data_IF_491847792193
#
_entry.id   IF_491847792193
#
_cell.length_a   1.000
_cell.length_b   1.000
_cell.length_c   1.000
_cell.angle_alpha   90.00
_cell.angle_beta   90.00
_cell.angle_gamma   90.00
#
_symmetry.space_group_name_H-M   'P 1'
#
loop_
_entity.id
_entity.type
_entity.pdbx_description
1 polymer ?
#
# COMPACT_ATOMS: atom_id res chain seq x y z
N UNK A 1 26.37 52.04 -60.12
CA UNK A 1 27.95 52.01 -59.72
C UNK A 1 28.03 51.11 -58.89
N UNK A 2 28.06 49.24 -58.74
CA UNK A 2 28.81 48.66 -58.74
C UNK A 2 29.01 48.65 -57.71
N UNK A 3 29.12 46.98 -56.68
CA UNK A 3 28.70 45.38 -57.29
C UNK A 3 28.92 44.89 -55.64
N UNK A 4 28.02 43.94 -56.27
CA UNK A 4 28.31 42.75 -55.41
C UNK A 4 29.43 42.27 -54.82
N UNK A 5 29.09 41.25 -53.86
CA UNK A 5 29.08 39.50 -54.05
C UNK A 5 28.58 39.02 -52.54
N UNK A 6 27.96 37.65 -52.80
CA UNK A 6 27.45 36.96 -51.75
C UNK A 6 28.50 35.84 -51.45
N UNK A 7 28.42 35.99 -49.96
CA UNK A 7 29.29 35.00 -49.61
C UNK A 7 28.61 33.57 -48.93
N UNK A 8 29.17 32.47 -50.01
CA UNK A 8 28.68 31.35 -49.74
C UNK A 8 28.64 31.12 -48.34
N UNK A 9 27.27 30.34 -47.30
CA UNK A 9 27.77 29.92 -46.57
C UNK A 9 27.36 28.62 -46.66
N UNK A 10 28.54 27.43 -46.53
CA UNK A 10 28.56 26.08 -46.60
C UNK A 10 27.64 25.42 -45.52
N UNK A 11 26.62 24.17 -46.18
CA UNK A 11 25.77 23.46 -45.05
C UNK A 11 26.98 22.82 -43.87
N UNK A 12 26.45 23.30 -42.87
CA UNK A 12 27.53 22.53 -41.51
C UNK A 12 27.01 20.85 -41.24
N UNK A 13 27.32 19.61 -41.51
CA UNK A 13 27.21 18.72 -41.43
C UNK A 13 26.34 18.35 -39.93
N UNK A 14 25.67 17.64 -40.08
CA UNK A 14 25.09 17.35 -38.76
C UNK A 14 26.08 16.72 -37.64
N UNK A 15 26.21 17.17 -36.32
CA UNK A 15 27.15 16.81 -35.64
C UNK A 15 26.21 15.53 -35.24
N UNK A 16 26.93 14.42 -35.45
CA UNK A 16 26.82 12.91 -34.27
C UNK A 16 26.79 12.94 -32.85
N UNK A 17 26.07 14.08 -31.95
CA UNK A 17 26.20 13.42 -30.89
C UNK A 17 25.18 12.48 -30.62
N UNK A 18 25.81 11.51 -30.72
CA UNK A 18 25.51 10.02 -30.73
C UNK A 18 26.58 9.45 -29.39
N UNK A 19 27.00 10.15 -28.63
CA UNK A 19 27.53 9.70 -26.99
C UNK A 19 26.36 9.62 -26.11
N UNK A 20 25.45 8.43 -26.09
CA UNK A 20 24.29 8.84 -25.20
C UNK A 20 24.67 8.67 -23.57
N UNK A 21 24.23 9.68 -22.86
CA UNK A 21 24.60 10.14 -21.96
C UNK A 21 24.35 9.15 -20.83
N UNK A 22 25.39 8.47 -20.18
CA UNK A 22 25.53 7.54 -19.50
C UNK A 22 24.07 7.39 -18.19
N UNK A 23 24.13 9.00 -17.71
CA UNK A 23 23.14 9.37 -16.58
C UNK A 23 21.92 8.57 -17.06
N UNK A 24 21.46 9.40 -18.38
CA UNK A 24 20.12 9.06 -18.51
C UNK A 24 19.73 7.73 -19.07
N UNK A 25 20.94 6.88 -19.84
CA UNK A 25 20.87 5.68 -19.54
C UNK A 25 20.49 4.67 -18.57
N UNK A 26 21.39 4.87 -16.91
CA UNK A 26 21.12 4.44 -15.53
C UNK A 26 19.69 5.15 -14.93
N UNK A 27 19.07 6.21 -15.79
CA UNK A 27 18.27 6.29 -14.94
C UNK A 27 16.97 5.48 -15.65
N UNK A 28 17.11 5.26 -16.83
CA UNK A 28 15.91 4.55 -17.77
C UNK A 28 16.33 3.34 -17.39
N UNK A 29 16.88 2.50 -16.82
CA UNK A 29 16.97 1.06 -16.39
C UNK A 29 16.86 1.13 -14.98
N UNK A 30 16.81 2.03 -14.24
CA UNK A 30 16.19 1.57 -13.34
C UNK A 30 14.88 1.63 -13.02
N UNK A 31 14.40 2.70 -14.04
CA UNK A 31 13.00 2.98 -13.74
C UNK A 31 12.27 2.00 -14.21
N UNK A 32 13.19 1.19 -15.12
CA UNK A 32 12.46 -0.54 -15.88
C UNK A 32 12.82 -1.86 -14.54
N UNK A 33 13.52 -1.55 -13.93
CA UNK A 33 13.66 -2.17 -12.69
C UNK A 33 12.78 -2.36 -11.63
N UNK A 34 12.36 -0.98 -11.10
CA UNK A 34 11.52 -0.63 -10.41
C UNK A 34 10.00 -1.17 -10.76
N UNK A 35 9.45 -0.88 -12.05
CA UNK A 35 8.33 -1.66 -12.48
C UNK A 35 8.36 -3.21 -12.70
N UNK A 36 9.13 -3.67 -13.27
CA UNK A 36 9.23 -5.36 -12.53
C UNK A 36 9.09 -5.90 -11.37
N UNK A 37 9.86 -5.15 -10.55
CA UNK A 37 9.39 -5.59 -9.33
C UNK A 37 8.13 -5.16 -8.35
N UNK A 38 7.60 -4.30 -8.89
CA UNK A 38 6.32 -3.87 -8.53
C UNK A 38 5.07 -4.55 -9.22
N UNK A 39 5.58 -4.65 -10.44
CA UNK A 39 4.52 -5.71 -11.25
C UNK A 39 4.08 -7.19 -10.48
N UNK A 40 5.91 -7.65 -10.38
CA UNK A 40 5.73 -9.23 -9.82
C UNK A 40 5.39 -9.16 -8.41
N UNK A 41 5.77 -8.07 -7.33
CA UNK A 41 5.02 -8.62 -5.93
C UNK A 41 3.45 -8.46 -6.25
N UNK A 42 2.71 -7.77 -7.23
CA UNK A 42 1.43 -7.82 -7.55
C UNK A 42 1.07 -9.63 -8.15
N UNK A 43 1.84 -9.50 -9.24
CA UNK A 43 1.67 -11.52 -9.51
C UNK A 43 1.82 -11.81 -8.36
N UNK A 44 2.68 -12.13 -7.35
CA UNK A 44 2.78 -12.87 -6.45
C UNK A 44 1.24 -12.77 -5.49
N UNK A 45 1.15 -11.67 -5.33
CA UNK A 45 -0.33 -11.39 -3.58
C UNK A 45 -1.38 -12.06 -4.94
N UNK A 46 -1.29 -11.70 -6.18
CA UNK A 46 -2.87 -12.49 -7.07
C UNK A 46 -2.50 -14.35 -6.66
N UNK A 47 -1.08 -14.40 -6.69
CA UNK A 47 -1.17 -16.10 -7.03
C UNK A 47 -1.10 -16.27 -5.60
N UNK A 48 -1.01 -16.01 -4.64
CA UNK A 48 -0.88 -16.92 -3.59
C UNK A 48 -2.19 -16.14 -2.16
N UNK A 49 -2.56 -15.27 -2.83
CA UNK A 49 -4.25 -14.65 -2.28
C UNK A 49 -4.96 -16.33 -1.96
N UNK A 50 -5.45 -16.59 -2.98
CA UNK A 50 -6.49 -18.08 -3.41
C UNK A 50 -6.31 -19.19 -2.20
N UNK A 51 -4.33 -19.23 -2.29
CA UNK A 51 -4.12 -20.39 -1.26
C UNK A 51 -3.92 -19.45 0.02
N UNK A 52 -3.84 -18.85 0.18
CA UNK A 52 -3.67 -18.19 1.86
C UNK A 52 -5.32 -18.18 2.27
N UNK A 53 -6.43 -18.21 1.28
CA UNK A 53 -7.79 -18.13 1.71
C UNK A 53 -7.96 -19.51 2.10
N UNK A 54 -7.57 -20.31 1.18
CA UNK A 54 -7.94 -21.47 1.37
C UNK A 54 -7.45 -22.20 2.84
N UNK A 55 -6.01 -22.29 2.73
CA UNK A 55 -5.14 -22.46 4.17
C UNK A 55 -5.67 -21.64 5.63
N UNK A 56 -6.17 -20.32 5.33
CA UNK A 56 -7.32 -19.68 6.36
C UNK A 56 -8.51 -20.53 6.77
N UNK A 57 -9.15 -21.11 5.84
CA UNK A 57 -10.03 -22.18 5.77
C UNK A 57 -9.68 -23.25 6.27
N UNK A 58 -8.90 -23.96 6.05
CA UNK A 58 -8.30 -25.20 6.42
C UNK A 58 -7.71 -25.42 7.73
N UNK A 59 -7.22 -24.37 8.54
CA UNK A 59 -6.92 -24.52 9.50
C UNK A 59 -6.60 -23.86 10.74
N UNK A 60 -8.11 -22.75 10.23
CA UNK A 60 -8.49 -22.38 11.36
C UNK A 60 -9.70 -22.50 11.57
N UNK A 61 -10.46 -22.42 12.64
CA UNK A 61 -11.74 -22.24 13.46
C UNK A 61 -12.70 -21.02 12.82
N UNK A 62 -13.75 -21.06 12.63
CA UNK A 62 -14.46 -20.08 12.27
C UNK A 62 -14.31 -18.62 13.18
N UNK A 63 -14.46 -19.02 14.23
CA UNK A 63 -14.32 -18.12 15.77
C UNK A 63 -12.73 -16.83 15.03
N UNK A 64 -12.33 -17.61 15.13
CA UNK A 64 -10.50 -17.21 14.88
C UNK A 64 -10.38 -16.63 13.84
N UNK A 65 -11.14 -17.46 12.41
CA UNK A 65 -11.29 -16.40 11.18
C UNK A 65 -11.79 -15.26 11.46
N UNK A 66 -13.14 -15.04 12.17
CA UNK A 66 -13.57 -13.55 11.99
C UNK A 66 -12.54 -12.59 12.89
N UNK A 67 -11.99 -13.07 14.30
CA UNK A 67 -10.85 -12.16 14.64
C UNK A 67 -9.89 -11.70 13.51
N UNK A 68 -9.14 -13.17 12.53
CA UNK A 68 -8.17 -12.91 11.65
C UNK A 68 -8.98 -11.01 11.21
N UNK A 69 -10.05 -10.89 10.65
CA UNK A 69 -9.89 -10.55 9.51
C UNK A 69 -10.87 -9.29 9.98
N UNK A 70 -11.32 -8.98 11.14
CA UNK A 70 -11.73 -7.86 12.52
C UNK A 70 -10.03 -7.01 12.74
N UNK A 71 -8.97 -8.20 13.24
CA UNK A 71 -7.67 -7.55 13.81
C UNK A 71 -7.56 -6.77 12.63
N UNK A 72 -7.65 -7.44 11.02
CA UNK A 72 -7.08 -6.33 9.49
C UNK A 72 -8.02 -5.09 9.22
N UNK A 73 -9.27 -5.05 9.91
CA UNK A 73 -10.03 -3.76 9.13
C UNK A 73 -9.96 -3.22 10.73
N UNK A 74 -9.75 -3.56 11.92
CA UNK A 74 -9.40 -2.48 13.43
C UNK A 74 -7.28 -1.22 12.72
N UNK A 75 -6.99 -2.20 12.55
CA UNK A 75 -5.67 -1.98 11.53
C UNK A 75 -5.37 -0.85 10.56
N UNK A 76 -6.49 -1.21 10.16
CA UNK A 76 -6.97 0.21 8.62
C UNK A 76 -7.16 1.24 8.93
N UNK A 77 -7.59 0.93 10.52
CA UNK A 77 -7.61 2.72 11.04
C UNK A 77 -6.53 3.52 11.12
N UNK A 78 -5.54 2.79 10.84
CA UNK A 78 -4.13 4.06 10.73
C UNK A 78 -4.29 5.05 9.69
N UNK A 79 -5.07 4.48 8.86
CA UNK A 79 -5.52 5.31 7.35
C UNK A 79 -6.42 6.62 7.99
N UNK A 80 -7.25 6.81 9.04
CA UNK A 80 -7.86 8.01 9.73
C UNK A 80 -7.08 8.83 10.49
N UNK A 81 -5.86 8.14 10.75
CA UNK A 81 -4.34 8.75 11.50
C UNK A 81 -3.22 9.20 10.67
N UNK A 82 -3.35 8.08 9.91
CA UNK A 82 -1.98 9.00 8.27
C UNK A 82 -2.53 10.02 7.79
N UNK A 83 -3.96 10.23 7.73
CA UNK A 83 -4.64 11.64 6.98
C UNK A 83 -3.63 11.61 5.66
N UNK A 84 -3.42 10.32 4.68
CA UNK A 84 -3.01 10.72 3.29
C UNK A 84 -1.71 11.44 3.17
N UNK A 85 -0.75 11.73 4.14
CA UNK A 85 0.57 12.30 4.54
C UNK A 85 2.05 11.67 3.45
N UNK A 86 1.90 10.37 3.31
CA UNK A 86 2.32 10.03 2.64
C UNK A 86 2.43 10.27 1.22
N UNK A 87 1.29 10.78 0.70
CA UNK A 87 1.63 11.08 -0.45
C UNK A 87 2.12 12.71 -0.50
N UNK A 88 1.93 13.51 0.37
CA UNK A 88 2.14 14.95 0.16
C UNK A 88 3.48 14.79 0.86
N UNK A 89 4.18 13.92 1.80
CA UNK A 89 5.55 13.78 1.68
C UNK A 89 6.19 13.34 0.16
N UNK A 90 5.66 12.56 -0.31
CA UNK A 90 6.11 12.14 -1.66
C UNK A 90 6.07 12.96 -2.71
N UNK A 91 5.14 13.73 -2.76
CA UNK A 91 5.40 15.26 -3.80
C UNK A 91 6.20 16.45 -3.38
N UNK A 92 6.39 16.87 -2.09
CA UNK A 92 7.38 17.46 -1.34
C UNK A 92 8.58 17.59 -1.82
N UNK A 93 8.65 16.02 -1.48
CA UNK A 93 10.28 15.28 -1.56
C UNK A 93 10.70 15.18 -3.20
N UNK A 94 9.77 15.04 -3.96
CA UNK A 94 10.22 14.83 -5.29
C UNK A 94 10.64 15.99 -6.00
N UNK A 95 9.77 17.32 -5.44
CA UNK A 95 10.02 18.60 -6.00
C UNK A 95 11.60 19.63 -5.37
N UNK A 96 12.00 18.64 -4.19
CA UNK A 96 13.44 19.26 -3.74
C UNK A 96 13.94 18.23 -4.15
N UNK A 97 13.82 17.24 -4.59
CA UNK A 97 14.86 16.17 -5.66
C UNK A 97 15.36 16.65 -6.55
N UNK A 98 14.28 17.40 -7.26
CA UNK A 98 14.91 18.23 -8.33
C UNK A 98 16.31 19.02 -8.54
N UNK A 99 16.74 19.29 -7.69
CA UNK A 99 17.90 20.21 -7.22
C UNK A 99 18.80 19.30 -6.51
N UNK A 100 18.86 18.28 -6.17
CA UNK A 100 19.68 17.40 -5.27
C UNK A 100 20.14 15.62 -6.20
N UNK A 101 21.18 15.50 -5.33
CA UNK A 101 21.67 14.33 -5.86
C UNK A 101 22.09 13.46 -5.04
N UNK A 102 22.07 11.67 -4.94
CA UNK A 102 22.51 11.59 -4.00
C UNK A 102 24.37 10.45 -4.74
N UNK A 103 24.91 10.90 -3.77
CA UNK A 103 26.52 10.05 -4.08
C UNK A 103 27.47 9.64 -3.45
N UNK A 104 27.55 8.18 -2.81
CA UNK A 104 27.94 7.56 -2.09
C UNK A 104 27.24 7.72 -0.28
N UNK A 105 25.92 8.23 -0.68
CA UNK A 105 24.89 7.90 0.53
C UNK A 105 25.03 9.31 1.30
N UNK A 106 25.38 10.30 0.70
CA UNK A 106 25.19 11.76 0.82
C UNK A 106 24.48 12.53 0.21
N UNK A 107 23.89 13.58 0.49
CA UNK A 107 22.92 14.77 -0.11
C UNK A 107 23.62 15.39 -0.47
N UNK A 108 24.33 15.61 -2.06
CA UNK A 108 24.82 16.68 -2.90
C UNK A 108 23.98 17.71 -3.51
N UNK A 109 23.94 19.06 -3.66
CA UNK A 109 22.71 20.14 -4.66
C UNK A 109 23.23 21.02 -4.37
N UNK A 110 21.55 22.13 -4.43
CA UNK A 110 21.68 22.86 -4.22
C UNK A 110 21.09 22.75 -2.02
N UNK A 111 21.97 23.85 -1.35
CA UNK A 111 21.85 23.97 -0.23
C UNK A 111 20.32 24.34 0.50
N UNK A 112 20.04 24.92 -0.05
CA UNK A 112 18.38 25.47 0.15
C UNK A 112 17.14 24.03 -0.03
N UNK A 113 17.59 23.41 -0.88
CA UNK A 113 16.39 22.07 -0.96
C UNK A 113 17.19 21.13 -0.26
N UNK A 114 18.37 20.75 -0.10
CA UNK A 114 18.64 19.96 0.95
C UNK A 114 18.18 20.36 2.31
N UNK A 115 18.14 21.33 2.67
CA UNK A 115 17.46 22.26 3.97
C UNK A 115 15.74 22.32 4.33
N UNK A 116 15.28 22.05 2.85
CA UNK A 116 13.60 22.15 2.92
C UNK A 116 13.49 20.75 3.11
N UNK A 117 14.70 19.57 2.42
CA UNK A 117 14.21 18.12 2.67
C UNK A 117 14.19 17.93 4.00
N UNK A 118 15.70 18.21 4.55
CA UNK A 118 15.87 17.83 5.67
C UNK A 118 14.39 18.42 6.80
N UNK A 119 14.42 18.86 6.78
CA UNK A 119 12.79 20.28 7.56
C UNK A 119 11.94 18.97 7.46
N UNK A 120 11.28 18.58 6.45
CA UNK A 120 10.20 18.09 5.68
C UNK A 120 10.34 16.60 6.74
N UNK A 121 11.65 16.35 6.49
CA UNK A 121 12.06 14.25 6.99
C UNK A 121 11.88 15.09 8.55
N UNK A 122 12.23 15.97 9.51
CA UNK A 122 12.38 16.03 10.71
C UNK A 122 10.86 16.46 11.39
N UNK A 123 10.06 17.54 10.76
CA UNK A 123 8.59 17.80 11.07
C UNK A 123 8.04 16.35 10.40
N UNK A 124 7.97 15.54 9.89
CA UNK A 124 7.36 14.45 9.41
C UNK A 124 7.47 13.21 10.24
N UNK A 125 8.51 13.23 10.57
CA UNK A 125 8.96 12.24 11.84
C UNK A 125 8.29 12.46 13.21
N UNK A 126 8.27 13.76 13.51
CA UNK A 126 8.14 14.07 14.50
C UNK A 126 6.17 13.55 15.00
N UNK A 127 5.63 14.30 13.87
CA UNK A 127 4.07 14.14 13.43
C UNK A 127 3.77 12.42 13.42
N UNK A 128 4.43 11.58 13.00
CA UNK A 128 4.22 10.12 12.98
C UNK A 128 4.26 9.54 14.10
N UNK A 129 5.57 10.00 14.96
CA UNK A 129 5.47 9.41 16.17
C UNK A 129 4.89 10.18 17.17
N UNK A 130 4.10 11.02 17.31
CA UNK A 130 2.94 11.42 17.66
C UNK A 130 1.51 10.46 17.30
N UNK A 131 1.49 10.59 15.95
CA UNK A 131 0.46 9.75 14.78
C UNK A 131 0.37 8.25 15.78
N UNK A 132 1.99 7.90 15.71
CA UNK A 132 2.25 6.48 15.96
C UNK A 132 1.25 6.28 17.60
N UNK A 133 2.05 6.58 19.17
CA UNK A 133 1.66 6.92 19.73
C UNK A 133 -0.03 7.33 20.04
N UNK A 134 -0.69 7.97 19.34
CA UNK A 134 -2.02 7.74 19.31
C UNK A 134 -2.91 6.64 18.64
N UNK A 135 -2.38 6.59 17.62
CA UNK A 135 -2.76 5.08 17.38
C UNK A 135 -2.56 3.91 18.35
N UNK A 136 -1.61 3.91 18.86
CA UNK A 136 -1.32 2.93 20.19
C UNK A 136 -2.55 3.26 21.33
N UNK A 137 -2.10 4.11 21.97
CA UNK A 137 -3.25 4.57 23.08
C UNK A 137 -5.02 3.98 22.74
N UNK A 138 -5.39 4.54 21.18
CA UNK A 138 -6.54 4.66 20.77
C UNK A 138 -7.14 3.00 20.50
N UNK A 139 -6.07 2.52 19.68
CA UNK A 139 -6.55 1.35 18.80
C UNK A 139 -6.25 0.11 19.89
N UNK A 140 -5.14 0.67 20.68
CA UNK A 140 -5.14 -1.40 21.58
C UNK A 140 -6.01 -1.24 22.52
N UNK A 141 -6.84 0.13 23.21
CA UNK A 141 -7.68 -0.02 24.24
C UNK A 141 -8.88 -0.24 23.49
N UNK A 142 -9.24 0.21 22.42
CA UNK A 142 -10.51 0.04 21.53
C UNK A 142 -10.77 -1.28 20.97
N UNK A 143 -9.94 -2.28 20.70
CA UNK A 143 -9.74 -3.60 20.42
C UNK A 143 -9.86 -4.52 21.79
N UNK A 144 -9.65 -3.68 23.07
CA UNK A 144 -9.83 -4.66 24.22
C UNK A 144 -11.36 -4.44 24.61
N UNK A 145 -11.61 -3.08 24.20
CA UNK A 145 -13.43 -3.42 24.36
C UNK A 145 -14.23 -4.00 23.87
N UNK A 146 -13.73 -3.61 22.27
CA UNK A 146 -14.40 -4.38 21.04
C UNK A 146 -14.76 -5.67 21.60
N UNK A 147 -13.53 -6.43 21.68
CA UNK A 147 -13.07 -7.86 21.47
C UNK A 147 -13.94 -8.65 22.77
N UNK A 148 -13.44 -7.87 24.20
CA UNK A 148 -13.93 -8.17 25.43
C UNK A 148 -15.12 -8.26 25.42
N UNK A 149 -15.96 -7.41 24.76
CA UNK A 149 -17.28 -7.27 24.96
C UNK A 149 -18.21 -8.13 24.87
N UNK A 150 -17.73 -8.92 23.35
CA UNK A 150 -18.33 -10.05 22.91
C UNK A 150 -17.99 -11.33 24.02
N UNK A 151 -17.12 -11.51 25.33
CA UNK A 151 -17.70 -12.83 26.32
C UNK A 151 -18.68 -12.24 26.73
N UNK A 152 -19.17 -11.57 27.15
CA UNK A 152 -20.25 -11.00 27.99
C UNK A 152 -21.68 -11.31 27.47
N UNK A 153 -21.90 -11.47 26.01
CA UNK A 153 -22.96 -11.94 25.55
C UNK A 153 -23.81 -13.11 25.34
N UNK A 154 -24.67 -13.43 26.51
CA UNK A 154 -24.23 -15.07 26.82
C UNK A 154 -25.86 -15.70 25.80
N UNK A 155 -25.03 -16.10 24.62
CA UNK A 155 -25.69 -16.84 23.66
C UNK A 155 -24.57 -17.94 23.85
N UNK A 156 -25.04 -19.77 23.42
CA UNK A 156 -24.38 -20.46 22.99
C UNK A 156 -23.27 -20.58 22.03
N UNK A 157 -22.78 -19.83 21.51
CA UNK A 157 -22.17 -19.22 20.38
C UNK A 157 -20.80 -18.99 21.06
N UNK A 158 -21.34 -18.33 22.99
CA UNK A 158 -19.78 -17.68 23.07
C UNK A 158 -19.09 -18.61 23.72
N UNK A 159 -19.02 -19.90 23.59
CA UNK A 159 -18.12 -21.13 24.20
C UNK A 159 -16.92 -21.04 22.94
N UNK A 160 -17.48 -20.96 21.78
CA UNK A 160 -16.30 -20.94 20.53
C UNK A 160 -15.26 -19.93 20.64
N UNK A 161 -15.89 -18.93 20.86
CA UNK A 161 -15.22 -17.27 20.98
C UNK A 161 -14.28 -17.36 22.18
N UNK A 162 -14.40 -17.41 23.34
CA UNK A 162 -14.02 -17.99 24.61
C UNK A 162 -12.41 -18.96 24.39
N UNK A 163 -12.41 -19.98 23.56
CA UNK A 163 -11.33 -20.50 23.53
C UNK A 163 -10.29 -19.67 22.69
N UNK A 164 -10.12 -18.31 21.60
CA UNK A 164 -9.49 -18.01 21.00
C UNK A 164 -8.52 -17.21 21.88
N UNK A 165 -7.40 -17.21 22.18
CA UNK A 165 -6.32 -16.41 22.73
C UNK A 165 -6.22 -15.12 21.96
N UNK A 166 -6.69 -13.91 22.40
CA UNK A 166 -6.64 -12.83 20.90
C UNK A 166 -5.86 -11.54 21.82
N UNK A 167 -6.02 -11.39 22.73
CA UNK A 167 -5.11 -10.31 23.14
C UNK A 167 -4.09 -10.12 23.22
N UNK A 168 -3.40 -11.30 23.53
CA UNK A 168 -0.84 -11.05 23.07
C UNK A 168 -0.95 -10.99 21.98
N UNK A 169 -1.63 -11.57 20.46
CA UNK A 169 -1.79 -11.50 19.66
C UNK A 169 -2.24 -9.83 18.65
N UNK A 170 -3.11 -9.45 19.42
CA UNK A 170 -3.78 -7.83 19.21
C UNK A 170 -2.46 -6.95 19.68
N UNK A 171 -2.41 -6.79 21.30
CA UNK A 171 -1.05 -5.89 21.77
C UNK A 171 -0.01 -5.71 21.04
N UNK A 172 0.42 -7.05 20.73
CA UNK A 172 1.74 -7.31 19.70
C UNK A 172 1.26 -6.81 18.56
N UNK A 173 0.52 -6.98 17.45
CA UNK A 173 0.12 -6.53 16.31
C UNK A 173 -0.40 -5.00 15.86
N UNK A 174 -0.92 -4.38 17.00
CA UNK A 174 -0.77 -2.80 17.32
C UNK A 174 0.35 -2.56 17.84
N UNK A 175 1.18 -3.18 18.49
CA UNK A 175 2.75 -2.40 18.96
C UNK A 175 3.63 -2.44 17.57
N UNK A 176 3.74 -3.38 16.88
CA UNK A 176 4.71 -3.47 15.82
C UNK A 176 3.69 -2.36 14.31
N UNK A 177 2.35 -2.38 14.45
CA UNK A 177 2.09 -1.32 13.41
C UNK A 177 2.67 -0.08 13.79
N UNK A 178 2.24 0.45 14.90
CA UNK A 178 2.40 1.97 15.83
C UNK A 178 4.16 1.75 15.29
N UNK A 179 4.82 0.93 15.44
CA UNK A 179 6.53 1.09 14.90
C UNK A 179 6.73 1.16 13.43
N UNK A 180 5.54 0.51 13.12
CA UNK A 180 5.87 0.57 10.94
C UNK A 180 5.16 2.29 10.83
N UNK A 181 4.41 2.86 11.18
CA UNK A 181 3.99 4.33 11.00
C UNK A 181 5.09 4.92 11.55
N UNK A 182 5.75 4.81 12.21
CA UNK A 182 6.79 5.88 12.85
C UNK A 182 7.95 5.58 11.48
N UNK A 183 8.15 4.82 10.45
CA UNK A 183 8.97 4.34 9.45
C UNK A 183 8.37 4.80 8.20
N UNK A 184 6.98 4.91 8.31
CA UNK A 184 6.05 5.39 7.04
C UNK A 184 7.08 6.79 5.94
N UNK A 185 7.37 8.28 7.03
CA UNK A 185 7.97 9.13 6.17
C UNK A 185 9.20 8.94 5.91
N UNK A 186 9.88 8.10 6.58
CA UNK A 186 11.64 7.69 5.75
C UNK A 186 11.00 7.31 4.46
N UNK A 187 9.97 6.01 4.55
CA UNK A 187 9.85 5.58 3.01
C UNK A 187 9.45 6.43 2.33
N UNK A 188 8.53 7.09 2.63
CA UNK A 188 8.06 8.32 1.54
C UNK A 188 8.88 9.26 1.07
N UNK A 189 9.91 9.76 1.88
CA UNK A 189 10.55 10.34 1.48
C UNK A 189 11.71 9.89 0.47
N UNK A 190 12.04 7.94 0.56
CA UNK A 190 12.86 7.58 0.13
C UNK A 190 12.15 7.20 -1.33
N UNK A 191 11.15 7.16 -1.58
CA UNK A 191 10.11 7.10 -2.64
C UNK A 191 10.21 8.72 -3.85
N UNK A 192 9.68 9.82 -2.89
CA UNK A 192 9.83 11.22 -3.44
C UNK A 192 10.87 11.41 -3.88
N UNK A 193 12.69 10.68 -3.38
CA UNK A 193 13.64 11.14 -4.29
C UNK A 193 14.25 10.05 -5.30
N UNK A 194 13.14 9.81 -5.55
CA UNK A 194 13.63 9.23 -6.67
C UNK A 194 13.97 6.55 -6.50
N UNK A 195 14.33 6.53 -5.48
CA UNK A 195 15.04 5.49 -4.63
C UNK A 195 13.99 4.39 -4.85
N UNK A 196 13.15 4.37 -5.52
CA UNK A 196 11.99 3.51 -5.77
C UNK A 196 12.32 1.90 -6.58
N UNK A 197 13.40 1.91 -6.77
CA UNK A 197 13.54 0.40 -7.23
C UNK A 197 14.08 -0.50 -6.54
N UNK A 198 15.03 0.31 -5.38
CA UNK A 198 15.14 -0.27 -3.86
C UNK A 198 14.24 -1.14 -3.08
N UNK A 199 13.23 0.33 -2.99
CA UNK A 199 12.04 0.08 -2.23
C UNK A 199 11.26 -0.92 -2.95
N UNK A 200 10.51 -0.94 -3.99
CA UNK A 200 9.96 -1.94 -5.20
C UNK A 200 10.54 -3.15 -4.59
N UNK A 201 11.89 -3.44 -5.11
CA UNK A 201 12.37 -4.92 -4.48
C UNK A 201 12.10 -5.34 -3.23
N UNK A 202 12.23 -4.51 -2.16
CA UNK A 202 11.83 -4.61 -0.75
C UNK A 202 10.60 -5.35 -0.55
N UNK A 203 9.91 -4.20 -0.95
CA UNK A 203 8.47 -4.46 -1.17
C UNK A 203 7.99 -5.96 -1.43
N UNK A 204 8.81 -6.18 -2.56
CA UNK A 204 8.61 -7.30 -2.90
C UNK A 204 9.16 -9.07 -2.36
N UNK A 205 10.13 -8.78 -1.40
CA UNK A 205 10.41 -9.80 -0.69
C UNK A 205 9.76 -9.78 0.77
N UNK A 206 9.81 -8.88 1.13
CA UNK A 206 8.50 -8.76 2.08
C UNK A 206 6.90 -9.14 2.09
N UNK A 207 6.68 -9.26 0.28
CA UNK A 207 5.54 -9.95 -0.07
C UNK A 207 5.68 -11.79 0.61
N UNK A 208 6.57 -11.78 -0.47
CA UNK A 208 7.42 -13.25 -0.65
C UNK A 208 7.28 -13.84 1.26
N UNK A 209 8.17 -13.23 1.57
CA UNK A 209 8.45 -13.56 3.52
C UNK A 209 7.25 -13.14 3.93
N UNK A 210 6.47 -12.45 3.76
CA UNK A 210 5.36 -12.68 4.81
C UNK A 210 4.47 -13.40 4.52
N UNK A 211 4.30 -13.83 2.90
CA UNK A 211 3.67 -15.14 2.75
C UNK A 211 3.68 -16.43 3.30
N UNK A 212 5.31 -16.86 3.32
CA UNK A 212 5.40 -17.64 3.48
C UNK A 212 5.58 -17.84 4.89
N UNK A 213 5.44 -17.02 5.70
CA UNK A 213 5.42 -16.76 7.22
C UNK A 213 3.87 -17.58 7.98
N UNK A 214 3.10 -16.52 7.01
CA UNK A 214 1.61 -16.74 7.48
C UNK A 214 1.56 -18.46 6.59
N UNK A 215 1.82 -18.83 5.80
CA UNK A 215 1.63 -20.20 5.23
C UNK A 215 2.26 -21.25 6.41
N UNK A 216 3.59 -21.23 6.91
CA UNK A 216 4.19 -21.55 7.61
C UNK A 216 3.75 -21.91 9.39
N UNK A 217 2.85 -20.18 9.56
CA UNK A 217 2.23 -20.22 11.03
C UNK A 217 0.56 -20.85 10.99
N UNK A 218 0.10 -21.13 9.78
CA UNK A 218 -1.20 -21.64 9.62
C UNK A 218 -1.11 -22.67 9.81
N UNK A 219 0.14 -23.57 8.73
CA UNK A 219 0.14 -25.19 8.96
C UNK A 219 0.78 -25.50 10.21
N UNK A 220 1.34 -24.87 11.00
CA UNK A 220 1.88 -25.09 12.60
C UNK A 220 0.53 -25.07 13.08
N UNK A 221 -0.26 -24.26 13.33
CA UNK A 221 -1.38 -24.30 14.14
C UNK A 221 -1.16 -23.13 15.20
N UNK A 222 -0.03 -21.78 14.87
CA UNK A 222 -0.45 -20.64 15.47
C UNK A 222 -0.77 -19.84 15.52
N UNK A 223 -2.36 -20.05 14.37
CA UNK A 223 -3.31 -19.22 13.90
C UNK A 223 -3.28 -18.22 13.72
N UNK A 224 -3.88 -17.02 14.87
CA UNK A 224 -3.99 -15.49 14.71
C UNK A 224 -2.00 -14.98 14.89
N UNK A 225 -1.16 -15.53 15.09
CA UNK A 225 0.27 -15.38 15.37
C UNK A 225 0.75 -15.20 14.09
N UNK A 226 0.23 -15.77 12.86
CA UNK A 226 0.29 -15.19 11.41
C UNK A 226 0.30 -13.65 10.90
N UNK A 227 -0.50 -13.03 11.79
CA UNK A 227 -0.37 -11.85 10.99
C UNK A 227 0.95 -11.17 11.79
N UNK A 228 0.58 -11.58 13.54
CA UNK A 228 2.23 -10.92 14.19
C UNK A 228 3.40 -10.96 13.27
N UNK A 229 3.48 -12.13 12.95
CA UNK A 229 4.88 -12.89 12.29
C UNK A 229 4.81 -12.21 11.26
N UNK A 230 3.66 -11.74 10.21
CA UNK A 230 4.13 -11.49 9.15
C UNK A 230 3.95 -9.64 8.99
N UNK A 231 3.61 -9.05 10.10
CA UNK A 231 3.96 -7.59 10.58
C UNK A 231 4.89 -7.58 11.01
N UNK A 232 5.70 -8.23 11.62
CA UNK A 232 7.15 -8.09 12.13
C UNK A 232 7.92 -8.34 10.71
N UNK A 233 7.99 -9.50 9.62
CA UNK A 233 8.67 -9.96 8.86
C UNK A 233 8.51 -8.47 7.84
N UNK A 234 7.45 -7.43 7.61
CA UNK A 234 7.25 -6.49 7.01
C UNK A 234 8.38 -5.24 7.87
N UNK A 235 7.93 -5.38 8.99
CA UNK A 235 8.71 -4.04 9.88
C UNK A 235 10.63 -4.21 9.89
N UNK A 236 11.27 -5.41 9.98
CA UNK A 236 12.42 -5.93 10.32
C UNK A 236 13.32 -5.69 8.48
N UNK A 237 12.11 -5.66 7.52
CA UNK A 237 12.40 -5.34 6.25
C UNK A 237 13.03 -3.92 6.13
N UNK A 238 12.06 -3.22 6.62
CA UNK A 238 11.79 -1.66 6.75
C UNK A 238 13.04 -1.37 7.44
N UNK A 239 13.22 -1.66 8.73
CA UNK A 239 13.96 -1.01 9.39
C UNK A 239 15.59 -1.86 8.88
N UNK A 240 15.58 -2.84 8.44
CA UNK A 240 16.88 -2.80 7.59
C UNK A 240 17.32 -2.17 6.03
N UNK A 241 15.98 -1.74 5.34
CA UNK A 241 16.13 -0.39 4.11
C UNK A 241 16.52 0.71 5.04
N UNK A 242 16.00 1.59 6.27
CA UNK A 242 16.08 2.61 6.49
C UNK A 242 17.70 2.50 7.14
N UNK A 243 18.00 1.57 8.32
CA UNK A 243 19.11 1.59 8.90
C UNK A 243 20.48 1.29 8.07
N UNK A 244 20.06 0.27 7.57
CA UNK A 244 21.66 -0.71 7.46
C UNK A 244 22.08 -0.11 5.78
N UNK A 245 20.88 0.29 4.94
CA UNK A 245 20.96 0.92 3.66
C UNK A 245 21.54 1.85 3.34
N UNK A 246 20.51 2.87 3.72
CA UNK A 246 20.00 4.55 3.68
C UNK A 246 20.41 4.95 5.11
N UNK A 247 21.20 4.42 6.04
CA UNK A 247 21.79 5.21 7.53
C UNK A 247 22.67 6.49 7.24
N UNK A 248 23.09 6.46 6.45
CA UNK A 248 24.43 7.53 6.31
C UNK A 248 23.08 9.18 6.14
N UNK A 249 22.36 8.23 4.40
CA UNK A 249 21.60 9.32 4.17
C UNK A 249 20.60 10.16 5.05
N UNK A 250 20.21 8.86 5.81
CA UNK A 250 19.15 9.55 7.19
C UNK A 250 19.90 10.21 8.32
N UNK A 251 21.24 10.32 8.52
CA UNK A 251 22.12 11.00 9.43
C UNK A 251 22.22 11.64 9.52
N UNK A 252 21.90 12.86 7.92
CA UNK A 252 21.63 13.95 7.93
C UNK A 252 20.56 14.87 8.44
N UNK A 253 19.59 14.01 8.66
CA UNK A 253 18.53 14.25 8.99
C UNK A 253 18.22 14.38 10.47
N UNK A 254 19.61 14.39 11.19
CA UNK A 254 19.41 13.78 12.67
C UNK A 254 20.33 15.25 12.92
N UNK A 255 21.63 15.49 12.05
CA UNK A 255 22.19 16.10 12.10
C UNK A 255 22.12 17.41 11.93
N UNK A 256 21.35 17.86 10.91
CA UNK A 256 21.12 19.14 10.20
C UNK A 256 20.11 19.95 10.71
N UNK A 257 21.34 21.28 10.92
CA UNK A 257 20.51 22.51 11.47
C UNK A 257 19.18 22.98 10.67
N UNK A 258 17.61 22.60 11.47
CA UNK A 258 16.63 22.97 10.95
C UNK A 258 16.15 24.16 10.57
N UNK A 259 16.46 25.09 11.41
CA UNK A 259 16.16 26.01 11.38
C UNK A 259 16.13 27.53 9.72
N UNK A 260 16.71 27.01 8.95
CA UNK A 260 17.43 27.57 7.94
C UNK A 260 16.16 27.87 7.06
N UNK A 261 15.16 26.46 6.67
CA UNK A 261 13.88 26.57 5.69
C UNK A 261 13.01 26.08 6.05
N UNK A 262 12.06 26.67 7.05
CA UNK A 262 10.91 25.65 7.33
C UNK A 262 9.70 25.90 6.48
N UNK A 263 8.82 24.60 6.52
CA UNK A 263 8.23 24.20 5.50
C UNK A 263 6.75 24.88 6.87
N UNK A 264 6.00 25.66 5.68
CA UNK A 264 4.72 25.91 6.22
C UNK A 264 3.39 25.28 6.18
N UNK A 265 3.57 24.05 7.28
CA UNK A 265 2.20 23.44 7.60
C UNK A 265 0.86 23.74 6.70
N UNK A 266 0.28 25.17 7.49
CA UNK A 266 -1.17 25.62 6.79
C UNK A 266 -1.01 26.15 5.17
N UNK A 267 0.16 26.66 4.86
CA UNK A 267 -0.12 27.14 3.10
C UNK A 267 0.49 26.04 2.21
N UNK A 268 1.40 24.79 2.66
CA UNK A 268 1.94 23.91 2.06
C UNK A 268 1.46 22.67 2.12
N UNK A 269 1.50 22.19 2.86
CA UNK A 269 0.86 20.59 3.63
C UNK A 269 -0.90 20.76 3.34
N UNK A 270 -1.69 21.26 4.38
CA UNK A 270 -2.89 21.29 4.63
C UNK A 270 -3.74 21.35 3.66
N UNK A 271 -3.89 22.09 2.48
CA UNK A 271 -4.57 22.52 1.34
C UNK A 271 -4.90 21.03 0.55
N UNK A 272 -3.64 20.49 0.34
CA UNK A 272 -3.63 19.05 -0.36
C UNK A 272 -3.52 17.95 0.56
N UNK A 273 -3.19 18.09 1.85
CA UNK A 273 -3.44 16.85 2.64
C UNK A 273 -5.36 16.27 3.07
N UNK A 274 -6.21 17.36 3.07
CA UNK A 274 -7.40 17.45 4.14
C UNK A 274 -8.19 16.81 2.69
N UNK A 275 -8.20 17.14 1.46
CA UNK A 275 -8.69 16.41 0.49
C UNK A 275 -8.75 14.72 0.25
N UNK A 276 -7.12 14.22 0.28
CA UNK A 276 -6.82 13.27 0.65
C UNK A 276 -7.72 12.44 1.85
N UNK A 277 -7.17 13.12 2.83
CA UNK A 277 -7.85 12.70 4.20
C UNK A 277 -9.22 12.53 4.00
N UNK A 278 -9.86 13.20 3.96
CA UNK A 278 -12.08 13.15 3.72
C UNK A 278 -12.05 11.75 2.89
N UNK A 279 -10.93 11.70 1.58
CA UNK A 279 -11.31 10.34 0.35
C UNK A 279 -10.97 8.66 1.27
N UNK A 280 -9.83 8.86 1.82
CA UNK A 280 -9.12 8.06 2.69
C UNK A 280 -10.48 7.23 4.00
N UNK A 281 -10.80 8.54 4.76
CA UNK A 281 -12.15 8.32 5.72
C UNK A 281 -13.17 7.40 4.97
N UNK A 282 -13.74 8.21 4.04
CA UNK A 282 -14.93 7.63 3.45
C UNK A 282 -14.43 6.45 2.90
N UNK A 283 -13.35 6.19 2.07
CA UNK A 283 -12.86 4.41 1.79
C UNK A 283 -13.02 3.74 2.95
N UNK A 284 -12.66 3.78 3.75
CA UNK A 284 -12.39 2.96 5.08
C UNK A 284 -13.68 2.96 6.05
N UNK A 285 -14.99 4.02 6.07
CA UNK A 285 -16.15 3.41 6.57
C UNK A 285 -16.91 2.77 5.58
N UNK A 286 -16.46 2.86 4.13
CA UNK A 286 -17.22 2.35 3.38
C UNK A 286 -16.60 0.37 3.47
N UNK A 287 -15.52 0.26 3.32
CA UNK A 287 -14.84 -0.67 3.41
C UNK A 287 -15.04 -1.93 4.69
N UNK A 288 -13.99 -0.53 5.55
CA UNK A 288 -13.82 -1.43 6.71
C UNK A 288 -14.92 -1.91 8.00
N UNK A 289 -15.52 -0.42 8.32
CA UNK A 289 -17.25 -0.89 8.67
C UNK A 289 -17.89 -1.60 8.83
N UNK A 290 -18.50 -2.51 7.52
CA UNK A 290 -19.21 -2.84 7.28
C UNK A 290 -18.99 -4.60 8.21
N UNK A 291 -17.71 -4.57 7.92
CA UNK A 291 -16.87 -5.92 8.75
C UNK A 291 -16.93 -5.78 10.24
N UNK A 292 -16.65 -5.05 10.66
CA UNK A 292 -16.49 -4.70 11.97
C UNK A 292 -18.16 -4.75 12.33
N UNK A 293 -19.04 -4.09 12.01
CA UNK A 293 -20.68 -4.58 12.38
C UNK A 293 -20.86 -6.44 12.56
N UNK A 294 -21.00 -6.33 10.92
CA UNK A 294 -20.94 -7.98 11.23
C UNK A 294 -20.07 -8.74 12.14
N UNK A 295 -19.32 -8.63 12.47
CA UNK A 295 -18.16 -9.17 13.37
C UNK A 295 -19.23 -9.23 14.94
N UNK A 296 -19.64 -7.78 15.30
CA UNK A 296 -20.53 -7.51 16.18
C UNK A 296 -21.56 -8.84 16.59
N UNK A 297 -22.40 -8.24 15.38
CA UNK A 297 -24.26 -8.65 15.02
C UNK A 297 -24.20 -10.19 14.52
N UNK A 298 -23.44 -10.85 14.29
CA UNK A 298 -23.61 -12.13 13.63
C UNK A 298 -22.89 -13.29 13.74
N UNK A 299 -23.47 -14.60 13.54
CA UNK A 299 -22.98 -15.42 14.31
C UNK A 299 -21.29 -15.90 13.57
N UNK A 300 -20.55 -16.91 14.87
CA UNK A 300 -19.02 -16.95 14.08
C UNK A 300 -19.21 -17.26 12.54
N UNK A 301 -18.02 -16.77 11.88
CA UNK A 301 -17.80 -17.39 10.84
C UNK A 301 -18.01 -16.48 9.68
N UNK A 302 -19.47 -15.72 10.18
CA UNK A 302 -20.08 -14.51 9.34
C UNK A 302 -19.36 -13.51 8.84
N UNK A 303 -18.55 -13.12 9.72
CA UNK A 303 -16.93 -11.92 9.86
C UNK A 303 -16.64 -12.27 8.59
N UNK A 304 -16.00 -13.46 8.92
CA UNK A 304 -15.00 -14.17 8.16
C UNK A 304 -15.50 -14.23 6.76
N UNK A 305 -16.79 -14.74 6.30
CA UNK A 305 -17.18 -14.73 4.95
C UNK A 305 -16.89 -13.58 4.16
N UNK A 306 -17.67 -12.43 4.91
CA UNK A 306 -17.75 -11.34 4.29
C UNK A 306 -15.94 -10.66 4.25
N UNK A 307 -15.25 -10.74 5.05
CA UNK A 307 -13.48 -10.16 4.32
C UNK A 307 -12.93 -11.42 3.79
N UNK A 308 -13.44 -12.65 3.70
CA UNK A 308 -12.45 -13.15 2.24
C UNK A 308 -13.16 -12.76 0.95
N UNK A 309 -14.57 -12.11 1.14
CA UNK A 309 -15.13 -12.34 0.00
C UNK A 309 -14.71 -10.71 -0.82
N UNK A 310 -14.55 -9.77 0.49
CA UNK A 310 -13.77 -8.47 0.30
C UNK A 310 -12.34 -8.30 0.16
N UNK A 311 -11.50 -9.44 0.05
CA UNK A 311 -10.20 -9.49 0.00
C UNK A 311 -9.84 -9.92 -1.23
N UNK A 312 -11.02 -10.65 -2.20
CA UNK A 312 -11.05 -11.21 -3.17
C UNK A 312 -11.06 -10.20 -4.43
N UNK A 313 -12.23 -9.41 -4.05
CA UNK A 313 -12.83 -8.37 -5.02
C UNK A 313 -11.63 -7.74 -4.94
N UNK A 314 -11.18 -7.08 -3.56
CA UNK A 314 -10.49 -5.57 -3.60
C UNK A 314 -8.99 -6.49 -4.15
N UNK A 315 -8.30 -7.16 -3.95
CA UNK A 315 -7.35 -7.70 -5.30
C UNK A 315 -7.79 -7.78 -6.52
N UNK A 316 -8.77 -7.98 -6.93
CA UNK A 316 -9.32 -7.95 -8.16
C UNK A 316 -9.25 -6.62 -8.63
N UNK A 317 -9.96 -5.74 -8.21
CA UNK A 317 -9.44 -4.02 -8.06
C UNK A 317 -8.13 -4.18 -8.15
N UNK A 318 -7.54 -3.93 -7.21
CA UNK A 318 -5.69 -3.69 -7.59
C UNK A 318 -5.69 -3.92 -9.02
N UNK A 319 -5.46 -4.95 -9.09
CA UNK A 319 -5.39 -6.01 -10.38
C UNK A 319 -5.73 -4.85 -11.95
N UNK A 320 -7.01 -4.69 -11.97
CA UNK A 320 -7.62 -3.73 -12.57
C UNK A 320 -7.41 -2.27 -12.73
N UNK A 321 -6.84 -1.70 -11.37
CA UNK A 321 -7.01 -0.40 -11.24
C UNK A 321 -4.96 0.14 -11.97
N UNK A 322 -4.29 -1.16 -11.94
CA UNK A 322 -2.70 -1.33 -11.74
C UNK A 322 -2.71 -1.18 -13.57
N UNK A 323 -3.80 -1.03 -14.44
CA UNK A 323 -3.39 -0.57 -15.92
C UNK A 323 -3.67 0.81 -15.95
N UNK A 324 -4.60 1.26 -15.42
CA UNK A 324 -4.96 3.33 -14.85
C UNK A 324 -4.03 3.67 -14.64
N UNK A 325 -3.26 2.96 -13.47
CA UNK A 325 -1.78 3.45 -12.42
C UNK A 325 -0.22 3.82 -13.90
N UNK A 326 -0.59 2.63 -14.55
CA UNK A 326 0.83 2.54 -15.04
C UNK A 326 0.45 3.67 -16.54
N UNK A 327 -0.47 4.07 -16.67
CA UNK A 327 -0.66 5.53 -17.57
C UNK A 327 -1.00 7.00 -17.06
N UNK A 328 -0.95 6.82 -15.68
CA UNK A 328 -0.96 8.05 -14.64
C UNK A 328 0.29 8.98 -15.19
N UNK A 329 1.15 9.06 -15.65
CA UNK A 329 2.62 9.45 -15.63
C UNK A 329 2.20 10.32 -17.54
N UNK A 330 1.85 9.39 -18.41
CA UNK A 330 1.27 9.80 -19.57
C UNK A 330 -0.03 10.67 -20.09
N UNK A 331 -0.64 10.47 -18.68
CA UNK A 331 -1.69 11.50 -18.67
C UNK A 331 -1.95 12.85 -18.02
N UNK A 332 -0.52 12.77 -17.09
CA UNK A 332 0.19 14.23 -16.87
C UNK A 332 0.86 14.69 -17.81
N UNK A 333 1.27 14.41 -18.87
CA UNK A 333 2.47 14.38 -20.44
C UNK A 333 1.11 14.98 -20.92
N UNK A 334 0.32 14.42 -21.29
CA UNK A 334 -0.88 15.28 -21.92
C UNK A 334 -1.45 16.24 -21.63
N UNK A 335 -1.88 16.03 -20.31
CA UNK A 335 -2.72 17.36 -19.81
C UNK A 335 -1.33 18.73 -19.77
N UNK A 336 0.12 18.32 -20.12
CA UNK A 336 0.82 19.51 -20.34
C UNK A 336 0.71 20.21 -21.45
N UNK A 337 0.51 18.87 -22.40
CA UNK A 337 0.56 19.22 -24.05
C UNK A 337 -0.31 19.73 -24.46
N UNK A 338 -2.16 20.41 -23.49
CA UNK A 338 -3.04 20.39 -23.64
C UNK A 338 -4.07 19.65 -25.08
N UNK A 339 -3.40 17.78 -25.07
CA UNK A 339 -3.73 17.15 -26.49
C UNK A 339 -4.88 16.45 -25.88
N UNK A 340 -6.08 17.08 -25.23
CA UNK A 340 -7.23 16.54 -24.77
C UNK A 340 -7.94 15.71 -25.40
N UNK A 341 -7.87 15.31 -26.58
CA UNK A 341 -8.41 14.53 -27.70
C UNK A 341 -7.79 13.02 -27.59
N UNK A 342 -6.31 13.51 -27.58
CA UNK A 342 -5.46 11.78 -27.24
C UNK A 342 -5.79 11.17 -25.63
N UNK A 343 -5.55 12.08 -24.69
CA UNK A 343 -5.99 11.98 -23.33
C UNK A 343 -6.98 11.48 -23.06
N UNK A 344 -8.29 11.52 -23.89
CA UNK A 344 -10.13 10.98 -23.96
C UNK A 344 -9.63 9.66 -24.34
N UNK A 345 -9.28 9.54 -25.68
CA UNK A 345 -8.98 8.19 -26.00
C UNK A 345 -8.29 7.05 -25.26
N UNK A 346 -7.07 7.36 -24.85
CA UNK A 346 -6.28 6.81 -24.01
C UNK A 346 -7.23 6.21 -22.88
N UNK A 347 -7.78 7.47 -21.91
CA UNK A 347 -8.70 7.46 -20.85
C UNK A 347 -9.47 6.50 -21.06
N UNK A 348 -10.84 6.96 -22.17
CA UNK A 348 -11.72 5.58 -22.27
C UNK A 348 -11.24 4.86 -22.81
N UNK A 349 -10.25 4.03 -23.02
CA UNK A 349 -9.97 2.85 -23.68
C UNK A 349 -9.40 1.82 -22.12
N UNK A 350 -8.45 3.03 -21.47
CA UNK A 350 -7.69 2.28 -20.13
C UNK A 350 -9.68 2.15 -18.82
N UNK A 351 -10.34 2.98 -18.92
CA UNK A 351 -11.24 3.17 -17.92
C UNK A 351 -12.65 1.58 -18.78
N UNK A 352 -12.26 1.51 -20.23
CA UNK A 352 -13.35 0.01 -20.39
C UNK A 352 -11.91 -1.23 -19.97
N UNK A 353 -10.88 -0.83 -20.30
CA UNK A 353 -10.34 -2.66 -20.22
C UNK A 353 -10.19 -2.83 -18.30
N UNK A 354 -10.30 -1.89 -17.66
CA UNK A 354 -10.60 -1.83 -16.53
C UNK A 354 -11.82 -2.05 -15.72
N UNK A 355 -12.95 -1.52 -16.41
CA UNK A 355 -14.41 -2.31 -16.01
C UNK A 355 -14.48 -3.64 -16.47
N UNK A 356 -13.99 -3.88 -17.56
CA UNK A 356 -14.08 -5.26 -18.27
C UNK A 356 -13.41 -5.97 -17.15
N UNK A 357 -12.10 -6.48 -17.21
CA UNK A 357 -11.04 -6.78 -16.11
C UNK A 357 -12.27 -7.11 -14.96
N UNK A 358 -12.71 -6.19 -14.18
CA UNK A 358 -13.24 -6.38 -13.25
C UNK A 358 -14.41 -6.80 -12.85
N UNK A 359 -15.74 -6.83 -14.30
CA UNK A 359 -16.59 -7.34 -14.28
C UNK A 359 -16.10 -8.97 -14.30
N UNK A 360 -15.06 -8.90 -15.41
CA UNK A 360 -14.51 -10.65 -15.53
C UNK A 360 -14.56 -11.21 -14.45
N UNK A 361 -13.64 -10.89 -13.71
CA UNK A 361 -13.19 -11.05 -11.78
C UNK A 361 -14.57 -11.07 -11.25
N UNK A 362 -15.12 -10.29 -11.22
CA UNK A 362 -16.67 -10.48 -10.32
C UNK A 362 -17.55 -11.16 -10.59
N UNK A 363 -17.65 -11.62 -11.93
CA UNK A 363 -18.93 -12.80 -12.29
C UNK A 363 -17.85 -14.13 -12.41
N UNK A 364 -16.71 -14.05 -12.58
CA UNK A 364 -16.02 -15.49 -12.70
C UNK A 364 -16.03 -15.99 -11.14
N UNK A 365 -15.56 -14.86 -9.34
CA UNK A 365 -16.03 -15.21 -8.55
C UNK A 365 -17.73 -15.55 -7.84
N UNK A 366 -18.52 -14.90 -8.62
CA UNK A 366 -19.80 -15.15 -8.88
C UNK A 366 -20.23 -17.06 -9.23
N UNK A 367 -19.16 -17.03 -9.79
CA UNK A 367 -19.14 -18.09 -10.90
C UNK A 367 -18.99 -19.83 -10.14
N UNK A 368 -17.63 -19.39 -9.56
CA UNK A 368 -16.91 -20.62 -8.72
C UNK A 368 -17.57 -20.54 -7.26
N UNK A 369 -18.42 -19.37 -6.47
CA UNK A 369 -19.04 -19.75 -5.50
C UNK A 369 -20.38 -21.25 -5.98
N UNK A 370 -20.81 -20.00 -7.31
CA UNK A 370 -22.19 -21.14 -7.52
C UNK A 370 -21.90 -22.62 -7.90
N UNK A 371 -20.86 -22.76 -8.54
CA UNK A 371 -19.85 -24.18 -8.57
C UNK A 371 -19.87 -24.61 -7.48
N UNK A 372 -19.28 -23.89 -6.67
CA UNK A 372 -18.94 -24.79 -4.82
C UNK A 372 -20.17 -24.87 -4.35
N UNK A 373 -21.02 -24.12 -4.55
CA UNK A 373 -22.17 -24.66 -3.65
C UNK A 373 -22.98 -25.78 -4.24
N UNK A 374 -22.79 -26.24 -5.46
CA UNK A 374 -23.61 -27.22 -6.54
C UNK A 374 -22.56 -28.59 -6.53
N UNK A 375 -21.59 -28.65 -5.99
CA UNK A 375 -20.77 -29.41 -5.90
C UNK A 375 -20.67 -30.33 -4.47
N UNK A 376 -20.41 -31.40 -4.32
CA UNK A 376 -20.20 -32.35 -3.70
C UNK A 376 -18.80 -33.05 -3.24
N UNK A 377 -18.20 -31.64 -3.63
CA UNK A 377 -16.27 -32.21 -3.59
C UNK A 377 -16.02 -31.55 -2.22
N UNK A 378 -14.95 -32.04 -1.40
CA UNK A 378 -14.03 -31.59 -0.29
C UNK A 378 -14.17 -30.04 -0.41
N UNK A 379 -13.93 -29.76 -1.88
CA UNK A 379 -13.18 -28.07 -2.37
C UNK A 379 -14.37 -27.11 -1.73
N UNK A 380 -15.62 -27.60 -2.69
CA UNK A 380 -16.75 -27.09 -2.89
C UNK A 380 -17.22 -26.55 -1.37
N UNK A 381 -17.12 -27.66 -0.62
CA UNK A 381 -17.87 -27.71 1.32
C UNK A 381 -17.10 -26.42 1.59
N UNK A 382 -15.32 -26.56 1.23
CA UNK A 382 -14.24 -25.35 1.72
C UNK A 382 -14.58 -24.39 1.51
N UNK A 383 -15.13 -23.93 0.32
CA UNK A 383 -14.81 -22.84 -0.38
C UNK A 383 -16.73 -22.28 0.17
N UNK A 384 -17.63 -23.02 0.37
CA UNK A 384 -18.86 -22.63 0.60
C UNK A 384 -18.79 -22.19 2.09
N UNK A 385 -17.92 -22.57 3.25
CA UNK A 385 -17.76 -22.69 4.21
C UNK A 385 -17.05 -21.37 4.70
N UNK A 386 -16.16 -20.86 3.49
CA UNK A 386 -15.46 -19.55 3.56
C UNK A 386 -15.98 -17.97 2.96
N UNK A 387 -16.87 -18.19 1.99
CA UNK A 387 -17.45 -17.04 0.92
C UNK A 387 -18.74 -16.91 1.02
N UNK A 388 -19.40 -16.06 0.92
CA UNK A 388 -20.42 -15.34 1.39
C UNK A 388 -21.46 -16.46 0.11
N UNK A 389 -22.73 -16.68 0.53
CA UNK A 389 -23.95 -16.86 -0.09
C UNK A 389 -24.12 -16.26 -1.47
N UNK A 390 -24.30 -17.09 -2.56
CA UNK A 390 -24.32 -16.38 -4.12
C UNK A 390 -25.09 -14.97 -4.06
N UNK A 391 -26.09 -14.91 -3.81
CA UNK A 391 -26.45 -13.31 -3.86
C UNK A 391 -25.99 -12.52 -3.15
N UNK A 392 -25.23 -12.43 -2.13
CA UNK A 392 -24.74 -11.49 -1.26
C UNK A 392 -23.47 -11.25 -2.35
N UNK A 393 -22.73 -11.86 -2.81
CA UNK A 393 -21.40 -12.18 -3.82
C UNK A 393 -21.77 -11.82 -5.04
N UNK A 394 -22.68 -11.60 -5.32
CA UNK A 394 -23.03 -10.78 -6.71
C UNK A 394 -23.59 -9.74 -6.53
N UNK A 395 -24.75 -8.67 -5.61
CA UNK A 395 -24.57 -7.92 -4.82
C UNK A 395 -23.13 -6.88 -4.54
N UNK A 396 -21.90 -7.65 -4.20
CA UNK A 396 -20.45 -6.96 -3.75
C UNK A 396 -20.04 -7.02 -4.45
N UNK A 397 -20.26 -7.57 -5.60
CA UNK A 397 -18.93 -7.93 -6.76
C UNK A 397 -19.45 -6.72 -7.69
#
# INVERSE_FOLDING_TARGET
MISDDPCSAEPSSPREDSAGNPVATQTVVGVNRAIVFSVLARVWQVCTGPVTQILLIACLLPAARDYYYAFSSLLGMQVLIELGLHVVIINMASHEWAGLRLEHGILLGQPESKARLISLGVLMSRWYRIAALIFLLVLFPSGLVFFGSQESVGVSAASARATVTWQLPWLLLTAITAIQLTQLPWLSILEGCHQVELLNRTRFWQAIGGTVVVWCCLMTGFGLWSLVMSAAVRLLCDLWLIHRRYGRFFSEFVSGDSDAARIDWRQEVLPLQWRIAIQGIMLWLAIQLPLLFVFRRQPDGDAARLGMTWSILTAAQGAALAWVETRRPLFGSLIAERRFDVLDQIFFRSARVSIVLMATAAAGLTGIVWLAMGSNTRLGELLSAGLLPVRATAILA
#
